data_IF_517762206569
#
_entry.id   IF_517762206569
#
_cell.length_a   1.000
_cell.length_b   1.000
_cell.length_c   1.000
_cell.angle_alpha   90.00
_cell.angle_beta   90.00
_cell.angle_gamma   90.00
#
_symmetry.space_group_name_H-M   'P 1'
#
loop_
_entity.id
_entity.type
_entity.pdbx_description
1 polymer ?
#
# COMPACT_ATOMS: atom_id res chain seq x y z
N UNK A 1 -48.74 21.07 0.96
CA UNK A 1 -47.47 21.09 1.78
C UNK A 1 -46.64 21.66 -0.04
N UNK A 2 -45.72 22.37 0.00
CA UNK A 2 -45.45 23.00 -1.39
C UNK A 2 -44.48 22.65 -2.14
N UNK A 3 -44.96 21.83 -2.96
CA UNK A 3 -43.43 21.03 -3.62
C UNK A 3 -42.53 22.15 -3.95
N UNK A 4 -42.61 23.09 -4.37
CA UNK A 4 -41.47 24.12 -4.65
C UNK A 4 -40.48 24.07 -3.97
N UNK A 5 -40.53 24.11 -2.24
CA UNK A 5 -39.68 24.17 -1.11
C UNK A 5 -38.46 23.28 -1.43
N UNK A 6 -39.28 21.81 -1.42
CA UNK A 6 -38.60 20.28 -1.61
C UNK A 6 -37.67 20.54 -2.57
N UNK A 7 -37.77 21.14 -3.90
CA UNK A 7 -37.37 20.89 -5.52
C UNK A 7 -35.95 22.40 -4.60
N UNK A 8 -36.43 23.47 -4.03
CA UNK A 8 -34.84 24.25 -3.87
C UNK A 8 -34.08 23.96 -2.74
N UNK A 9 -34.90 22.95 -1.78
CA UNK A 9 -33.65 22.46 -0.74
C UNK A 9 -32.77 21.49 -1.46
N UNK A 10 -32.95 20.49 -2.66
CA UNK A 10 -32.49 19.12 -3.45
C UNK A 10 -31.37 20.31 -4.34
N UNK A 11 -31.87 20.82 -4.87
CA UNK A 11 -30.49 21.89 -5.91
C UNK A 11 -29.79 22.61 -5.45
N UNK A 12 -29.70 23.23 -3.91
CA UNK A 12 -29.40 24.52 -3.59
C UNK A 12 -28.03 23.77 -2.60
N UNK A 13 -27.74 22.77 -2.28
CA UNK A 13 -27.01 22.51 -1.25
C UNK A 13 -25.20 22.06 -1.14
N UNK A 14 -25.39 21.05 -2.46
CA UNK A 14 -24.35 20.52 -2.31
C UNK A 14 -23.55 21.32 -3.85
N UNK A 15 -23.58 21.84 -4.66
CA UNK A 15 -23.09 22.56 -5.69
C UNK A 15 -22.62 23.87 -5.51
N UNK A 16 -23.33 24.55 -4.13
CA UNK A 16 -23.03 25.78 -3.29
C UNK A 16 -22.10 25.90 -2.77
N UNK A 17 -21.81 24.95 -2.10
CA UNK A 17 -20.65 24.66 -1.01
C UNK A 17 -19.63 24.14 -1.71
N UNK A 18 -19.52 23.67 -2.97
CA UNK A 18 -18.56 22.56 -3.46
C UNK A 18 -18.11 24.42 -4.44
N UNK A 19 -18.46 24.96 -4.85
CA UNK A 19 -18.16 26.23 -5.74
C UNK A 19 -17.52 27.40 -4.76
N UNK A 20 -17.82 27.55 -3.06
CA UNK A 20 -17.33 28.06 -2.72
C UNK A 20 -15.52 27.71 -2.16
N UNK A 21 -16.19 26.36 -1.80
CA UNK A 21 -15.06 25.20 -0.74
C UNK A 21 -13.45 25.31 -2.63
N UNK A 22 -13.74 25.21 -3.86
CA UNK A 22 -12.85 25.74 -4.88
C UNK A 22 -13.09 27.05 -5.06
N UNK A 23 -13.99 28.52 -5.42
CA UNK A 23 -13.23 29.36 -4.84
C UNK A 23 -12.18 30.11 -3.73
N UNK A 24 -12.22 29.19 -2.52
CA UNK A 24 -11.30 29.39 -1.36
C UNK A 24 -9.97 28.86 -1.67
N UNK A 25 -9.94 28.15 -3.25
CA UNK A 25 -8.80 27.02 -2.79
C UNK A 25 -8.27 26.60 -2.50
N UNK A 26 -9.41 25.82 -1.29
CA UNK A 26 -8.88 24.97 -0.27
C UNK A 26 -9.59 23.41 -0.93
N UNK A 27 -9.86 23.68 -2.44
CA UNK A 27 -9.66 22.14 -3.25
C UNK A 27 -8.91 22.61 -4.39
N UNK A 28 -8.18 22.23 -4.53
CA UNK A 28 -7.19 21.38 -5.76
C UNK A 28 -7.39 20.01 -6.77
N UNK A 29 -7.66 20.31 -7.42
CA UNK A 29 -8.11 19.23 -8.28
C UNK A 29 -6.99 18.11 -8.36
N UNK A 30 -5.49 18.46 -7.98
CA UNK A 30 -4.27 18.39 -8.16
C UNK A 30 -4.14 16.93 -6.53
N UNK A 31 -4.81 17.67 -5.81
CA UNK A 31 -4.05 17.01 -4.58
C UNK A 31 -5.12 15.64 -3.63
N UNK A 32 -5.82 15.15 -4.88
CA UNK A 32 -6.42 14.49 -5.17
C UNK A 32 -6.14 12.96 -5.97
N UNK A 33 -4.87 13.23 -6.70
CA UNK A 33 -3.95 12.09 -7.39
C UNK A 33 -3.17 11.57 -6.54
N UNK A 34 -3.45 10.22 -5.63
CA UNK A 34 -2.62 9.46 -5.61
C UNK A 34 -1.91 8.85 -6.74
N UNK A 35 -0.28 9.53 -6.44
CA UNK A 35 0.90 9.16 -7.32
C UNK A 35 1.38 7.91 -6.87
N UNK A 36 0.24 7.18 -7.77
CA UNK A 36 0.67 5.66 -7.42
C UNK A 36 1.60 4.96 -8.95
N UNK A 37 2.80 4.40 -7.87
CA UNK A 37 3.73 4.41 -9.04
C UNK A 37 3.93 2.60 -9.63
N UNK A 38 3.23 3.47 -10.92
CA UNK A 38 3.00 1.91 -11.92
C UNK A 38 3.90 1.27 -12.35
N UNK A 39 5.11 1.89 -12.70
CA UNK A 39 6.27 1.15 -12.98
C UNK A 39 6.44 -0.05 -12.20
N UNK A 40 6.39 0.45 -10.59
CA UNK A 40 6.20 -0.43 -9.37
C UNK A 40 5.95 -1.65 -9.58
N UNK A 41 4.57 -1.38 -9.73
CA UNK A 41 3.48 -2.67 -9.93
C UNK A 41 3.52 -3.36 -11.03
N UNK A 42 3.77 -2.89 -12.35
CA UNK A 42 4.39 -3.70 -13.72
C UNK A 42 5.33 -4.37 -13.67
N UNK A 43 6.03 -3.99 -12.77
CA UNK A 43 7.56 -5.04 -12.91
C UNK A 43 7.65 -6.36 -12.94
N UNK A 44 8.28 -7.19 -13.48
CA UNK A 44 7.88 -8.92 -13.48
C UNK A 44 9.38 -9.28 -12.44
N UNK A 45 10.09 -8.67 -11.79
CA UNK A 45 11.15 -8.91 -11.15
C UNK A 45 11.23 -8.02 -10.12
N UNK A 46 11.80 -9.01 -9.09
CA UNK A 46 12.36 -8.21 -7.56
C UNK A 46 13.60 -7.10 -7.89
N UNK A 47 14.41 -7.51 -8.73
CA UNK A 47 15.03 -5.95 -9.10
C UNK A 47 14.65 -4.85 -9.46
N UNK A 48 13.41 -4.87 -11.00
CA UNK A 48 13.35 -4.41 -11.42
C UNK A 48 12.10 -3.18 -10.26
N UNK A 49 11.36 -4.10 -9.52
CA UNK A 49 10.47 -3.63 -8.92
C UNK A 49 11.48 -2.74 -7.63
N UNK A 50 12.31 -2.66 -6.78
CA UNK A 50 12.96 -2.18 -6.44
C UNK A 50 13.84 -0.75 -6.79
N UNK A 51 14.01 -0.98 -8.57
CA UNK A 51 14.23 0.15 -9.04
C UNK A 51 13.77 1.24 -8.89
N UNK A 52 12.44 0.04 -9.31
CA UNK A 52 11.32 1.59 -9.78
C UNK A 52 10.67 1.89 -8.62
N UNK A 53 10.74 1.20 -7.27
CA UNK A 53 10.76 2.37 -6.29
C UNK A 53 12.05 3.12 -5.78
N UNK A 54 13.05 2.85 -5.67
CA UNK A 54 14.32 3.45 -5.99
C UNK A 54 15.17 3.54 -4.84
N UNK A 55 14.88 2.15 -4.78
CA UNK A 55 15.36 1.24 -3.45
C UNK A 55 16.39 -0.34 -3.80
N UNK A 56 17.30 0.61 -4.95
CA UNK A 56 18.02 -0.69 -5.59
C UNK A 56 19.02 -0.74 -4.41
N UNK A 57 19.34 0.28 -3.44
CA UNK A 57 20.14 0.21 -2.20
C UNK A 57 19.81 -0.54 -0.95
N UNK A 58 18.42 -1.07 -0.49
CA UNK A 58 18.26 -1.72 0.34
C UNK A 58 19.04 -2.46 1.50
N UNK A 59 18.66 -2.56 2.82
CA UNK A 59 19.73 -3.45 3.52
C UNK A 59 18.70 -3.91 4.29
N UNK A 60 19.09 -5.01 4.94
CA UNK A 60 18.60 -5.84 5.88
C UNK A 60 18.71 -4.78 7.16
N UNK A 61 17.22 -5.03 8.08
CA UNK A 61 16.98 -4.16 8.98
C UNK A 61 16.92 -4.95 10.23
N UNK A 62 17.13 -5.20 11.30
CA UNK A 62 16.14 -5.67 12.87
C UNK A 62 15.26 -4.62 13.09
N UNK A 63 15.10 -3.52 12.68
CA UNK A 63 14.27 -2.75 13.11
C UNK A 63 12.79 -2.26 12.23
N UNK A 64 12.97 -3.50 11.13
CA UNK A 64 12.06 -3.65 10.15
C UNK A 64 11.44 -5.23 10.39
N UNK A 65 10.33 -5.36 10.54
CA UNK A 65 9.80 -6.64 10.48
C UNK A 65 8.84 -7.16 9.66
N UNK A 66 8.46 -8.58 9.23
CA UNK A 66 7.36 -8.93 8.52
C UNK A 66 6.42 -9.74 9.39
N UNK A 67 5.67 -9.71 9.44
CA UNK A 67 4.88 -10.49 10.67
C UNK A 67 3.46 -11.33 9.58
N UNK A 68 3.19 -12.51 9.53
CA UNK A 68 2.69 -13.55 8.73
C UNK A 68 3.02 -15.02 9.27
N UNK A 69 1.92 -16.00 9.03
CA UNK A 69 1.84 -17.23 9.54
C UNK A 69 3.12 -18.31 8.42
N UNK A 70 3.51 -18.91 9.20
CA UNK A 70 4.61 -19.88 8.16
C UNK A 70 3.95 -20.67 7.48
N UNK A 71 2.69 -21.17 7.81
CA UNK A 71 2.16 -21.92 6.66
C UNK A 71 0.78 -21.22 6.46
N UNK A 72 0.22 -21.08 5.01
CA UNK A 72 -0.78 -19.88 4.68
C UNK A 72 -1.04 -21.31 4.23
N UNK A 73 -2.63 -21.98 4.49
CA UNK A 73 -3.33 -23.00 4.02
C UNK A 73 -4.17 -22.75 2.73
N UNK A 74 -4.53 -21.28 2.65
CA UNK A 74 -4.96 -20.41 1.57
C UNK A 74 -4.20 -19.52 0.98
N UNK A 75 -3.73 -19.75 -0.27
CA UNK A 75 -2.52 -18.81 -0.95
C UNK A 75 -3.15 -17.72 -1.50
N UNK A 76 -5.01 -17.29 -1.89
CA UNK A 76 -5.45 -16.73 -2.30
C UNK A 76 -6.01 -15.02 -1.35
N UNK A 77 -5.43 -15.74 0.10
CA UNK A 77 -5.60 -14.79 1.29
C UNK A 77 -4.54 -14.83 2.46
N UNK A 78 -3.76 -14.47 2.27
CA UNK A 78 -2.87 -14.40 3.18
C UNK A 78 -2.35 -13.23 3.58
N UNK A 79 -2.73 -13.75 5.29
CA UNK A 79 -2.19 -12.28 6.00
C UNK A 79 -1.23 -11.75 6.06
N UNK A 80 -0.84 -10.82 5.93
CA UNK A 80 0.73 -10.13 6.29
C UNK A 80 0.82 -8.69 6.61
N UNK A 81 1.51 -8.64 7.48
CA UNK A 81 1.99 -7.39 8.10
C UNK A 81 3.37 -6.45 8.02
N UNK A 82 3.90 -5.41 7.79
CA UNK A 82 4.83 -4.77 8.33
C UNK A 82 5.33 -4.04 9.08
N UNK A 83 5.68 -3.80 9.92
CA UNK A 83 5.98 -3.15 11.21
C UNK A 83 6.99 -2.34 11.07
N UNK A 84 8.23 -1.06 11.76
CA UNK A 84 8.96 -0.43 12.09
C UNK A 84 9.29 0.17 13.02
N UNK A 85 10.58 0.56 13.91
CA UNK A 85 10.63 1.28 14.80
C UNK A 85 11.47 1.93 14.60
N UNK A 86 11.86 2.07 12.96
CA UNK A 86 12.77 3.15 12.77
C UNK A 86 11.68 4.61 12.67
N UNK A 87 12.64 5.68 12.93
CA UNK A 87 12.10 6.95 12.27
C UNK A 87 11.26 7.54 11.59
N UNK A 88 10.95 8.93 11.29
CA UNK A 88 10.31 9.37 10.34
C UNK A 88 10.02 8.41 9.21
N UNK A 89 9.67 7.17 9.06
CA UNK A 89 8.96 5.96 8.31
C UNK A 89 8.24 7.28 7.09
N UNK A 90 7.97 6.75 6.26
CA UNK A 90 7.56 7.71 4.87
C UNK A 90 6.39 6.87 4.05
N UNK A 91 7.40 5.51 3.86
CA UNK A 91 7.15 4.72 2.82
C UNK A 91 6.88 3.13 3.47
N UNK A 92 5.78 2.59 3.40
CA UNK A 92 6.28 0.90 3.80
C UNK A 92 5.58 0.18 2.34
N UNK A 93 5.77 -0.96 1.79
CA UNK A 93 5.85 -1.89 1.11
C UNK A 93 5.70 -2.92 0.90
N UNK A 94 4.79 -4.15 1.09
CA UNK A 94 5.24 -5.36 0.56
C UNK A 94 5.10 -6.10 -0.75
N UNK A 95 6.45 -6.86 -0.55
CA UNK A 95 6.45 -7.14 -2.06
C UNK A 95 7.10 -8.82 -1.62
N UNK A 96 6.52 -9.83 -2.97
CA UNK A 96 6.42 -11.11 -3.29
C UNK A 96 7.35 -11.57 -4.12
N UNK A 97 8.42 -12.22 -3.80
CA UNK A 97 9.35 -12.76 -4.84
C UNK A 97 9.07 -13.73 -5.85
N UNK A 98 7.93 -14.75 -5.51
CA UNK A 98 7.74 -15.75 -7.05
C UNK A 98 6.10 -15.38 -7.54
N UNK A 99 5.60 -14.00 -6.63
CA UNK A 99 4.44 -13.54 -7.74
C UNK A 99 4.62 -13.07 -9.38
N UNK A 100 3.77 -13.27 -9.82
CA UNK A 100 3.87 -12.51 -11.74
C UNK A 100 4.46 -11.06 -11.32
N UNK A 101 4.02 -10.18 -10.66
CA UNK A 101 4.32 -8.66 -10.06
C UNK A 101 5.17 -8.70 -8.50
N UNK A 102 6.24 -8.50 -8.46
CA UNK A 102 6.86 -8.65 -6.99
C UNK A 102 6.03 -7.49 -6.05
N UNK A 103 5.73 -6.64 -5.99
CA UNK A 103 4.93 -5.43 -5.64
C UNK A 103 3.75 -5.91 -5.62
N UNK A 104 3.12 -6.11 -4.15
CA UNK A 104 1.73 -6.58 -3.62
C UNK A 104 1.06 -5.20 -3.05
N UNK A 105 1.50 -4.33 -2.42
CA UNK A 105 1.19 -3.45 -1.71
C UNK A 105 2.50 -2.19 -1.64
N UNK A 106 1.82 -1.26 -1.58
CA UNK A 106 2.85 0.13 -1.24
C UNK A 106 1.67 1.23 -0.42
N UNK A 107 2.42 1.58 0.86
CA UNK A 107 1.78 2.85 1.44
C UNK A 107 2.35 3.56 1.27
N UNK A 108 1.97 4.70 1.34
CA UNK A 108 2.82 6.16 1.78
C UNK A 108 2.34 6.57 3.21
N UNK A 109 3.15 6.90 3.90
CA UNK A 109 2.56 6.94 5.19
C UNK A 109 2.76 8.75 5.37
N UNK A 110 2.36 9.04 6.38
CA UNK A 110 1.94 11.16 6.39
C UNK A 110 2.76 10.99 7.95
N UNK A 111 3.41 12.15 8.10
CA UNK A 111 4.27 12.61 9.30
C UNK A 111 3.49 12.38 10.72
N UNK A 112 4.25 11.78 11.70
CA UNK A 112 3.75 11.42 12.48
C UNK A 112 2.58 9.88 12.62
N UNK A 113 2.88 9.31 11.61
CA UNK A 113 1.87 7.82 11.48
C UNK A 113 3.01 6.94 11.81
N UNK A 114 2.33 5.75 12.84
CA UNK A 114 2.93 4.65 13.18
C UNK A 114 3.46 3.97 11.87
N UNK A 115 4.49 2.99 12.05
CA UNK A 115 4.56 2.32 10.53
C UNK A 115 4.20 0.74 10.69
N UNK A 116 3.00 0.93 11.47
CA UNK A 116 2.44 -0.04 11.23
C UNK A 116 1.16 -0.67 10.50
N UNK A 117 1.67 -1.58 9.72
CA UNK A 117 0.44 -2.20 8.12
C UNK A 117 0.49 -3.63 7.97
N UNK A 118 -1.33 -3.47 8.23
CA UNK A 118 -1.68 -5.20 7.74
C UNK A 118 -2.50 -5.23 6.57
N UNK A 119 -2.51 -5.95 5.82
CA UNK A 119 -3.18 -6.67 4.89
C UNK A 119 -3.60 -8.40 4.69
N UNK A 120 -4.27 -8.07 3.57
CA UNK A 120 -4.03 -9.58 2.86
C UNK A 120 -3.86 -9.30 1.37
N UNK A 121 -2.78 -10.54 1.15
CA UNK A 121 -2.21 -10.63 -0.07
C UNK A 121 -2.75 -11.96 -0.84
N UNK A 122 -2.58 -12.16 -2.36
CA UNK A 122 -2.12 -13.20 -2.69
C UNK A 122 -0.93 -14.03 -2.77
N UNK A 123 -0.59 -15.32 -3.23
CA UNK A 123 0.56 -15.73 -2.80
C UNK A 123 0.09 -17.05 -4.06
N UNK A 124 0.92 -17.17 -5.03
CA UNK A 124 0.49 -18.19 -5.81
C UNK A 124 1.32 -19.51 -5.38
N UNK A 125 2.39 -19.49 -4.78
CA UNK A 125 3.34 -20.61 -3.70
C UNK A 125 3.93 -20.25 -2.97
N UNK A 126 4.85 -20.81 -2.52
CA UNK A 126 5.91 -21.00 -1.39
C UNK A 126 6.82 -19.62 -1.48
N UNK A 127 7.03 -18.56 -0.74
CA UNK A 127 7.67 -17.23 -1.26
C UNK A 127 8.23 -16.67 -0.51
N UNK A 128 9.49 -16.15 -0.04
CA UNK A 128 9.49 -14.96 0.32
C UNK A 128 8.74 -13.73 0.42
N UNK A 129 8.47 -12.83 1.65
CA UNK A 129 7.48 -11.77 1.60
C UNK A 129 8.76 -11.01 1.94
N UNK A 130 9.13 -9.80 1.40
CA UNK A 130 9.82 -8.87 1.76
C UNK A 130 8.82 -7.57 2.08
N UNK A 131 9.38 -7.18 3.58
CA UNK A 131 9.53 -5.90 3.70
C UNK A 131 9.95 -4.25 3.58
N UNK A 132 9.52 -3.89 2.82
CA UNK A 132 10.47 -2.76 2.41
C UNK A 132 10.01 -1.71 3.22
N UNK A 133 10.94 -0.48 3.97
CA UNK A 133 10.23 0.44 4.70
C UNK A 133 11.28 1.57 4.12
N UNK A 134 11.05 3.10 3.95
CA UNK A 134 11.85 4.24 3.78
C UNK A 134 11.46 5.17 4.87
N UNK A 135 12.96 5.52 5.57
CA UNK A 135 12.88 6.17 6.94
C UNK A 135 14.21 7.24 6.15
N UNK A 136 13.87 8.43 7.00
CA UNK A 136 15.24 9.26 6.75
C UNK A 136 15.90 9.19 5.12
N UNK A 137 15.07 8.82 4.28
CA UNK A 137 15.44 8.54 3.12
C UNK A 137 15.79 7.75 2.26
N UNK A 138 16.06 6.75 3.12
CA UNK A 138 16.89 5.20 2.67
C UNK A 138 15.70 4.18 2.86
N UNK A 139 16.19 3.26 2.41
CA UNK A 139 15.17 1.80 2.67
C UNK A 139 16.13 0.96 3.41
N UNK A 140 15.24 0.19 4.00
CA UNK A 140 15.38 -0.97 5.03
C UNK A 140 14.38 -2.04 4.42
N UNK A 141 14.80 -3.10 4.97
CA UNK A 141 14.09 -4.36 4.13
C UNK A 141 14.24 -5.64 5.18
N UNK A 142 12.86 -6.18 5.50
CA UNK A 142 13.23 -7.62 6.34
C UNK A 142 12.49 -8.72 5.26
N UNK A 143 12.76 -9.88 5.73
CA UNK A 143 12.18 -11.12 4.81
C UNK A 143 11.96 -11.98 5.77
N UNK A 144 10.59 -12.66 5.48
CA UNK A 144 9.85 -13.77 5.97
C UNK A 144 9.71 -14.93 5.11
N UNK A 145 10.17 -16.11 4.93
CA UNK A 145 9.53 -17.10 4.29
C UNK A 145 8.19 -17.29 4.59
N UNK A 146 7.14 -17.48 3.48
CA UNK A 146 5.66 -18.08 3.87
C UNK A 146 5.31 -19.32 2.88
N UNK A 147 5.40 -20.36 3.53
CA UNK A 147 4.92 -21.79 2.87
C UNK A 147 3.38 -21.88 2.56
N UNK A 148 2.73 -21.60 1.09
CA UNK A 148 1.55 -21.92 1.08
C UNK A 148 1.58 -23.28 0.55
N UNK A 149 0.65 -24.32 1.07
CA UNK A 149 0.31 -25.47 0.97
C UNK A 149 -0.66 -25.45 -0.56
N UNK A 150 -0.47 -26.39 -1.44
CA UNK A 150 -1.09 -26.78 -2.62
C UNK A 150 -2.52 -26.80 -2.44
N UNK A 151 -3.22 -26.75 -1.69
CA UNK A 151 -4.67 -27.09 -1.02
C UNK A 151 -5.97 -25.87 -0.79
N UNK A 152 -5.26 -24.19 -1.36
CA UNK A 152 -6.14 -23.55 -1.46
C UNK A 152 -6.59 -23.75 -2.99
N UNK A 153 -8.42 -23.92 -3.45
CA UNK A 153 -8.62 -23.51 -4.24
C UNK A 153 -8.75 -22.47 -4.65
N UNK A 154 -7.92 -22.46 -6.02
CA UNK A 154 -7.22 -21.06 -6.78
C UNK A 154 -7.02 -21.60 -8.33
N UNK A 155 -8.60 -22.39 -8.52
CA UNK A 155 -8.29 -22.51 -10.00
C UNK A 155 -8.64 -21.10 -10.83
#
# INVERSE_FOLDING_TARGET
MNNQRRQVLKAGSGAALLSILAAAGLITPGMALADWNKAAFDAKSMADTLKALGASSAVDNKDVQVTGPDIAENGAVVPVGVSSTLPNVTMVAILIEKNPNALAASFVLPEGTEANVQTRVKMGQTSNVYALVKSDGKFFMATKEIKVTLGGCGG
#
